data_IF_150266170253
#
_entry.id   IF_150266170253
#
_cell.length_a   1.000
_cell.length_b   1.000
_cell.length_c   1.000
_cell.angle_alpha   90.00
_cell.angle_beta   90.00
_cell.angle_gamma   90.00
#
_symmetry.space_group_name_H-M   'P 1'
#
loop_
_entity.id
_entity.type
_entity.pdbx_description
1 polymer ?
#
# COMPACT_ATOMS: atom_id res chain seq x y z
N UNK A 1 4.32 -4.77 -9.82
CA UNK A 1 4.26 -4.27 -8.43
C UNK A 1 4.98 -5.10 -7.38
N UNK A 2 6.09 -4.48 -7.19
CA UNK A 2 6.89 -4.94 -6.00
C UNK A 2 6.03 -5.19 -4.71
N UNK A 3 6.19 -6.12 -3.80
CA UNK A 3 5.30 -6.17 -2.70
C UNK A 3 6.85 -6.37 -1.62
N UNK A 4 7.70 -5.39 -1.73
CA UNK A 4 8.69 -5.72 -0.46
C UNK A 4 8.13 -5.44 0.87
N UNK A 5 8.92 -6.19 1.46
CA UNK A 5 8.70 -6.63 3.49
C UNK A 5 7.64 -5.89 4.03
N UNK A 6 6.18 -6.14 3.75
CA UNK A 6 5.22 -5.68 4.72
C UNK A 6 4.92 -6.28 5.83
N UNK A 7 4.76 -6.08 6.89
CA UNK A 7 4.17 -6.67 8.04
C UNK A 7 2.78 -7.58 8.02
N UNK A 8 2.78 -8.66 7.30
CA UNK A 8 1.90 -9.15 6.79
C UNK A 8 1.16 -9.61 8.49
N UNK A 9 1.83 -9.62 9.87
CA UNK A 9 1.35 -10.23 10.88
C UNK A 9 0.10 -9.03 11.71
N UNK A 10 -0.04 -7.98 11.23
CA UNK A 10 -1.08 -7.28 11.79
C UNK A 10 -2.32 -7.23 10.65
N UNK A 11 -2.04 -6.79 9.72
CA UNK A 11 -3.38 -7.81 7.85
C UNK A 11 -3.81 -9.37 8.84
N UNK A 12 -3.12 -10.45 9.02
CA UNK A 12 -3.39 -11.32 9.46
C UNK A 12 -4.30 -11.63 10.69
N UNK A 13 -3.56 -10.97 11.88
CA UNK A 13 -4.27 -10.74 12.87
C UNK A 13 -6.00 -9.83 12.89
N UNK A 14 -5.69 -8.46 12.41
CA UNK A 14 -7.14 -8.00 12.06
C UNK A 14 -8.28 -8.61 10.98
N UNK A 15 -7.40 -9.80 10.11
CA UNK A 15 -8.70 -10.06 9.13
C UNK A 15 -9.11 -12.09 9.53
N UNK A 16 -7.89 -12.10 10.36
CA UNK A 16 -7.87 -13.45 10.87
C UNK A 16 -7.84 -14.66 10.26
N UNK A 17 -7.02 -13.96 8.59
CA UNK A 17 -6.83 -14.96 7.81
C UNK A 17 -5.54 -14.71 7.13
N UNK A 18 -4.99 -15.50 6.26
CA UNK A 18 -3.55 -16.67 5.96
C UNK A 18 -3.18 -14.91 4.87
N UNK A 19 -2.75 -13.80 4.90
CA UNK A 19 -2.92 -12.68 3.91
C UNK A 19 -1.48 -12.69 3.05
N UNK A 20 -0.12 -13.42 3.58
CA UNK A 20 1.09 -13.99 2.68
C UNK A 20 0.22 -15.22 1.87
N UNK A 21 -0.81 -15.85 1.88
CA UNK A 21 -0.95 -16.88 0.85
C UNK A 21 -2.20 -16.03 -0.03
N UNK A 22 -3.09 -14.61 0.23
CA UNK A 22 -3.73 -14.49 -0.34
C UNK A 22 -3.00 -13.10 -0.77
N UNK A 23 -1.63 -12.47 -1.03
CA UNK A 23 -0.70 -12.61 -1.95
C UNK A 23 -0.59 -12.81 -3.04
N UNK A 24 0.18 -14.22 -2.34
CA UNK A 24 0.93 -15.00 -3.08
C UNK A 24 -0.14 -16.02 -4.67
N UNK A 25 -1.73 -15.75 -4.08
CA UNK A 25 -2.79 -15.96 -4.93
C UNK A 25 -2.69 -14.90 -5.97
N UNK A 26 -3.26 -13.30 -5.25
CA UNK A 26 -2.84 -12.38 -6.78
C UNK A 26 -1.92 -12.13 -7.42
N UNK A 27 -0.63 -12.20 -6.70
CA UNK A 27 0.62 -12.49 -7.49
C UNK A 27 0.33 -13.83 -9.19
N UNK A 28 -0.37 -14.80 -8.80
CA UNK A 28 -0.63 -16.05 -9.40
C UNK A 28 -1.72 -15.26 -10.84
N UNK A 29 -2.24 -14.18 -10.47
CA UNK A 29 -3.30 -13.41 -11.57
C UNK A 29 -4.94 -14.01 -10.96
N UNK A 30 -4.93 -14.43 -9.54
CA UNK A 30 -6.23 -14.83 -9.43
C UNK A 30 -7.17 -13.65 -8.25
N UNK A 31 -8.54 -13.66 -9.30
CA UNK A 31 -9.58 -12.43 -8.73
C UNK A 31 -9.70 -12.86 -7.32
N UNK A 32 -10.32 -11.77 -6.75
CA UNK A 32 -10.80 -11.83 -5.39
C UNK A 32 -12.24 -12.73 -5.52
N UNK A 33 -12.79 -12.72 -6.22
CA UNK A 33 -14.02 -13.97 -6.71
C UNK A 33 -13.95 -15.20 -6.65
N UNK A 34 -12.69 -15.28 -7.22
CA UNK A 34 -12.03 -16.89 -7.18
C UNK A 34 -11.24 -17.31 -5.85
N UNK A 35 -10.56 -16.28 -5.55
CA UNK A 35 -9.72 -16.71 -3.76
C UNK A 35 -11.17 -16.33 -2.98
N UNK A 36 -12.06 -15.49 -3.10
CA UNK A 36 -13.72 -16.35 -2.22
C UNK A 36 -13.95 -17.17 -2.26
N UNK A 37 -14.30 -17.71 -3.40
CA UNK A 37 -14.87 -19.13 -3.65
C UNK A 37 -13.62 -20.52 -2.92
N UNK A 38 -12.16 -19.93 -3.36
CA UNK A 38 -11.19 -20.75 -2.74
C UNK A 38 -11.15 -20.94 -1.25
N UNK A 39 -10.73 -19.91 -0.86
CA UNK A 39 -10.28 -19.69 0.87
C UNK A 39 -11.68 -19.24 1.71
N UNK A 40 -12.94 -19.12 1.34
CA UNK A 40 -14.32 -18.44 1.80
C UNK A 40 -14.26 -17.28 2.76
N UNK A 41 -13.56 -16.52 2.14
CA UNK A 41 -13.42 -15.20 2.80
C UNK A 41 -14.43 -14.27 1.97
N UNK A 42 -14.82 -13.43 2.92
CA UNK A 42 -15.82 -12.60 1.39
C UNK A 42 -14.99 -11.75 0.94
N UNK A 43 -15.64 -11.26 -0.34
CA UNK A 43 -15.18 -10.62 -1.44
C UNK A 43 -14.72 -8.85 -1.33
N UNK A 44 -15.54 -8.41 0.13
CA UNK A 44 -15.84 -7.37 0.50
C UNK A 44 -14.03 -7.49 1.32
N UNK A 45 -13.88 -8.71 1.94
CA UNK A 45 -12.86 -8.37 2.93
C UNK A 45 -11.52 -8.45 2.47
N UNK A 46 -11.26 -9.16 1.39
CA UNK A 46 -10.70 -9.40 0.17
C UNK A 46 -9.95 -7.71 -0.58
N UNK A 47 -10.97 -7.43 -1.00
CA UNK A 47 -10.70 -6.17 -1.52
C UNK A 47 -9.86 -4.70 -0.60
N UNK A 48 -10.76 -4.78 1.10
CA UNK A 48 -9.86 -4.24 1.95
C UNK A 48 -8.67 -4.19 2.30
N UNK A 49 -8.56 -6.00 2.44
CA UNK A 49 -6.91 -6.44 2.62
C UNK A 49 -5.94 -5.94 1.25
N UNK A 50 -6.80 -5.49 0.37
CA UNK A 50 -6.19 -5.28 -1.12
C UNK A 50 -5.54 -3.76 -0.97
N UNK A 51 -6.59 -3.17 -0.94
CA UNK A 51 -6.71 -1.34 -0.45
C UNK A 51 -5.71 -1.39 0.63
N UNK A 52 -5.65 -2.03 1.54
CA UNK A 52 -4.72 -1.78 2.72
C UNK A 52 -2.94 -2.08 2.36
N UNK A 53 -2.92 -2.75 1.71
CA UNK A 53 -1.68 -3.25 1.15
C UNK A 53 -0.96 -2.27 0.62
N UNK A 54 -1.75 -1.96 -0.67
CA UNK A 54 -1.80 -0.55 -1.29
C UNK A 54 -1.42 0.60 -0.83
N UNK A 55 -1.85 0.67 0.02
CA UNK A 55 -1.61 2.62 1.06
C UNK A 55 -0.41 2.28 1.45
N UNK A 56 -0.54 1.09 2.25
CA UNK A 56 0.84 0.53 2.68
C UNK A 56 2.36 1.16 1.61
N UNK A 57 1.80 0.70 0.37
CA UNK A 57 3.23 0.21 -0.22
C UNK A 57 2.91 2.36 -1.06
N UNK A 58 2.01 2.82 -1.22
CA UNK A 58 2.16 4.35 -1.44
C UNK A 58 2.65 4.85 0.00
N UNK A 59 2.48 4.81 1.14
CA UNK A 59 3.22 5.35 2.11
C UNK A 59 4.27 4.98 2.16
N UNK A 60 5.21 3.86 1.92
CA UNK A 60 6.80 3.43 1.85
C UNK A 60 7.31 3.93 0.83
N UNK A 61 6.73 4.22 -0.40
CA UNK A 61 7.20 4.98 -1.48
C UNK A 61 7.58 6.85 -1.51
N UNK A 62 6.24 7.15 -0.68
CA UNK A 62 6.20 8.83 -0.13
C UNK A 62 7.46 8.68 0.47
N UNK A 63 7.67 8.12 2.09
CA UNK A 63 8.82 8.23 3.00
C UNK A 63 9.72 7.75 2.28
N UNK A 64 10.20 6.92 1.31
CA UNK A 64 11.78 6.92 0.66
C UNK A 64 12.00 8.21 -0.18
N UNK A 65 10.66 9.08 -1.47
CA UNK A 65 11.17 10.00 -1.65
C UNK A 65 11.19 10.93 -0.53
N UNK A 66 10.16 11.56 0.28
CA UNK A 66 10.88 12.17 1.29
C UNK A 66 12.11 12.50 1.84
N UNK A 67 12.83 10.87 2.25
CA UNK A 67 13.88 10.55 3.10
C UNK A 67 15.12 10.67 1.46
N UNK A 68 14.84 10.58 0.39
CA UNK A 68 15.89 10.66 -0.72
C UNK A 68 16.39 12.21 -1.67
N UNK A 69 14.92 12.93 -1.06
CA UNK A 69 15.04 14.53 -1.32
C UNK A 69 15.39 15.29 0.07
N UNK A 70 15.68 14.41 1.19
CA UNK A 70 16.08 14.84 2.68
C UNK A 70 17.42 15.32 2.66
N UNK A 71 18.31 15.55 1.39
CA UNK A 71 19.70 16.21 1.84
C UNK A 71 19.78 17.17 0.84
N UNK A 72 19.03 18.00 0.36
CA UNK A 72 18.82 19.18 0.09
C UNK A 72 18.21 20.50 0.68
N UNK A 73 18.46 21.06 1.35
CA UNK A 73 18.23 21.96 2.21
C UNK A 73 17.51 23.23 1.38
N UNK A 74 15.82 23.76 1.82
CA UNK A 74 15.88 24.64 1.03
C UNK A 74 16.16 25.62 0.77
N UNK A 75 17.65 26.33 0.18
CA UNK A 75 18.00 27.65 -0.10
C UNK A 75 16.49 28.01 0.03
N UNK A 76 16.57 29.14 0.63
CA UNK A 76 15.03 29.74 0.39
C UNK A 76 14.37 30.21 -0.68
N UNK A 77 13.46 28.92 -1.04
CA UNK A 77 12.61 29.82 -2.02
C UNK A 77 11.39 30.63 -1.04
N UNK A 78 11.87 31.68 -1.30
CA UNK A 78 10.45 32.54 -1.05
C UNK A 78 9.55 32.44 -2.48
N UNK A 79 8.63 31.96 -2.31
CA UNK A 79 7.56 31.78 -3.46
C UNK A 79 7.04 33.18 -3.17
N UNK A 80 7.63 34.63 -3.81
CA UNK A 80 6.89 35.59 -4.30
C UNK A 80 5.37 34.93 -4.85
N UNK A 81 4.20 34.95 -4.05
CA UNK A 81 3.11 34.74 -4.31
C UNK A 81 2.76 36.84 -4.55
N UNK A 82 3.17 37.16 -6.39
CA UNK A 82 2.31 38.56 -6.49
C UNK A 82 0.96 37.92 -6.09
N UNK A 83 0.31 39.56 -5.81
CA UNK A 83 -0.34 39.88 -5.98
C UNK A 83 -0.64 40.29 -7.16
N UNK A 84 -2.03 40.56 -8.26
CA UNK A 84 -2.14 40.73 -9.00
C UNK A 84 -3.07 42.16 -8.71
N UNK A 85 -2.46 43.35 -8.69
CA UNK A 85 -3.14 44.97 -8.49
C UNK A 85 -2.63 45.22 -10.80
#
# INVERSE_FOLDING_TARGET
MSYANFDTKELCRKYRTNVPRLIRAWKKGFNDLELSRITGVNVTTLHRIRSEIELYHRRARLARMISADGEQAPAQRHIFLRPLL
#
